data_IF_630320084191
#
_entry.id   IF_630320084191
#
_cell.length_a   1.000
_cell.length_b   1.000
_cell.length_c   1.000
_cell.angle_alpha   90.00
_cell.angle_beta   90.00
_cell.angle_gamma   90.00
#
_symmetry.space_group_name_H-M   'P 1'
#
loop_
_entity.id
_entity.type
_entity.pdbx_description
1 polymer ?
#
# COMPACT_ATOMS: atom_id res chain seq x y z
N UNK A 1 69.55 -42.91 18.36
CA UNK A 1 68.17 -42.53 18.41
C UNK A 1 66.89 -43.17 18.45
N UNK A 2 66.53 -43.31 19.67
CA UNK A 2 65.30 -44.37 19.67
C UNK A 2 64.12 -43.60 19.01
N UNK A 3 63.30 -43.75 18.28
CA UNK A 3 62.50 -43.70 17.16
C UNK A 3 61.26 -43.82 18.58
N UNK A 4 60.45 -43.48 19.00
CA UNK A 4 59.52 -43.30 20.20
C UNK A 4 58.17 -43.83 18.92
N UNK A 5 57.99 -45.11 18.83
CA UNK A 5 56.52 -45.47 18.25
C UNK A 5 55.47 -44.87 18.61
N UNK A 6 54.56 -43.98 17.66
CA UNK A 6 53.56 -43.38 18.26
C UNK A 6 52.73 -44.25 18.89
N UNK A 7 52.26 -43.97 20.05
CA UNK A 7 51.56 -45.24 20.73
C UNK A 7 49.95 -45.13 19.72
N UNK A 8 49.81 -46.41 19.71
CA UNK A 8 48.40 -46.48 18.96
C UNK A 8 47.37 -45.89 20.03
N UNK A 9 46.64 -44.84 18.97
CA UNK A 9 45.80 -44.21 19.82
C UNK A 9 44.06 -44.72 18.76
N UNK A 10 43.14 -44.58 19.56
CA UNK A 10 42.03 -44.32 18.55
C UNK A 10 41.60 -42.95 18.03
N UNK A 11 40.87 -43.16 16.93
CA UNK A 11 40.44 -42.04 15.88
C UNK A 11 39.41 -41.85 15.76
N UNK A 12 37.97 -41.11 16.25
CA UNK A 12 37.14 -41.12 15.93
C UNK A 12 36.18 -40.07 15.02
N UNK A 13 36.00 -40.76 13.96
CA UNK A 13 35.64 -39.89 12.78
C UNK A 13 33.80 -39.69 12.55
N UNK A 14 33.16 -38.50 12.71
CA UNK A 14 32.06 -38.22 12.18
C UNK A 14 32.24 -37.73 11.13
N UNK A 15 31.19 -38.38 10.27
CA UNK A 15 31.56 -37.31 8.49
C UNK A 15 30.17 -37.31 8.04
N UNK A 16 29.72 -36.42 7.54
CA UNK A 16 28.23 -35.82 6.73
C UNK A 16 27.46 -36.50 6.80
N UNK A 17 28.16 -37.56 5.50
CA UNK A 17 27.43 -38.44 5.05
C UNK A 17 27.05 -39.82 6.10
N UNK A 18 27.26 -39.74 7.11
CA UNK A 18 27.29 -40.96 7.83
C UNK A 18 25.80 -40.31 8.73
N UNK A 19 25.65 -39.17 8.86
CA UNK A 19 24.34 -38.54 9.42
C UNK A 19 23.11 -38.73 8.82
N UNK A 20 22.05 -39.71 9.57
CA UNK A 20 20.63 -39.70 8.60
C UNK A 20 19.27 -39.30 9.47
N UNK A 21 18.66 -39.13 8.36
CA UNK A 21 17.06 -38.45 9.15
C UNK A 21 16.01 -39.67 8.78
N UNK A 22 14.78 -40.06 9.13
CA UNK A 22 14.27 -41.22 9.18
C UNK A 22 12.82 -40.15 9.77
N UNK A 23 11.64 -39.76 9.16
CA UNK A 23 11.73 -39.70 7.95
C UNK A 23 12.68 -38.67 6.85
N UNK A 24 12.94 -38.61 5.66
CA UNK A 24 14.24 -37.88 5.39
C UNK A 24 14.17 -36.74 4.77
N UNK A 25 12.37 -36.05 4.74
CA UNK A 25 12.01 -35.17 4.42
C UNK A 25 10.64 -34.99 5.38
N UNK A 26 10.76 -34.89 6.73
CA UNK A 26 9.76 -34.27 7.28
C UNK A 26 8.94 -33.45 7.22
N UNK A 27 7.79 -33.32 7.77
CA UNK A 27 6.46 -31.77 7.67
C UNK A 27 6.83 -31.77 9.06
N UNK A 28 6.77 -30.12 9.68
CA UNK A 28 6.53 -29.68 10.58
C UNK A 28 5.70 -30.59 11.50
N UNK A 29 5.95 -30.82 12.76
CA UNK A 29 4.97 -31.71 13.26
C UNK A 29 5.58 -33.37 13.65
N UNK A 30 6.03 -33.64 12.76
CA UNK A 30 6.64 -34.93 12.49
C UNK A 30 7.96 -35.19 13.83
N UNK A 31 7.97 -36.08 14.13
CA UNK A 31 9.00 -36.80 14.94
C UNK A 31 9.91 -37.39 13.99
N UNK A 32 11.13 -36.93 13.95
CA UNK A 32 12.29 -37.55 13.35
C UNK A 32 13.01 -38.27 14.07
N UNK A 33 13.52 -39.66 13.76
CA UNK A 33 14.52 -40.09 14.43
C UNK A 33 15.75 -39.49 13.46
N UNK A 34 16.87 -39.13 14.27
CA UNK A 34 18.16 -38.89 13.59
C UNK A 34 19.63 -39.96 13.89
N UNK A 35 19.64 -40.63 13.24
CA UNK A 35 21.27 -42.02 13.39
C UNK A 35 22.07 -41.06 12.80
N UNK A 36 23.38 -41.44 13.51
CA UNK A 36 25.10 -41.32 13.33
C UNK A 36 25.67 -42.46 13.39
N UNK A 37 26.79 -42.40 12.37
CA UNK A 37 27.45 -43.62 12.61
C UNK A 37 28.72 -42.89 12.64
N UNK A 38 29.89 -43.58 13.98
CA UNK A 38 31.09 -42.89 14.57
C UNK A 38 31.79 -44.26 13.98
N UNK A 39 32.87 -43.36 12.76
CA UNK A 39 33.82 -44.76 12.62
C UNK A 39 34.89 -44.75 13.48
N UNK A 40 35.51 -45.63 13.59
CA UNK A 40 37.34 -45.58 14.55
C UNK A 40 38.47 -46.10 13.68
N UNK A 41 38.76 -44.78 13.17
CA UNK A 41 40.08 -45.00 12.43
C UNK A 41 41.08 -45.39 12.44
N UNK A 42 41.79 -45.36 13.76
CA UNK A 42 42.71 -45.45 14.66
C UNK A 42 42.56 -47.13 14.95
N UNK A 43 44.42 -47.36 15.23
CA UNK A 43 44.71 -48.57 15.86
C UNK A 43 44.28 -49.37 17.20
N UNK A 44 43.27 -48.34 18.04
CA UNK A 44 42.98 -49.04 19.58
C UNK A 44 41.41 -49.04 19.80
N UNK A 45 41.11 -49.50 19.93
CA UNK A 45 39.66 -49.49 20.58
C UNK A 45 39.00 -48.42 21.36
N UNK A 46 38.20 -47.89 21.00
CA UNK A 46 37.59 -47.09 21.80
C UNK A 46 36.33 -47.09 22.73
N UNK A 47 36.38 -46.93 23.76
CA UNK A 47 35.52 -48.03 24.51
C UNK A 47 34.80 -46.73 25.68
N UNK A 48 33.12 -46.53 25.82
CA UNK A 48 32.29 -45.36 26.41
C UNK A 48 32.17 -44.18 25.63
N UNK A 49 32.43 -44.11 24.06
CA UNK A 49 32.28 -43.63 23.63
C UNK A 49 30.87 -42.56 24.06
N UNK A 50 31.14 -41.30 23.89
CA UNK A 50 30.14 -40.46 24.30
C UNK A 50 29.53 -39.69 22.78
N UNK A 51 28.11 -39.88 22.46
CA UNK A 51 28.11 -38.84 21.11
C UNK A 51 26.44 -37.79 21.59
N UNK A 52 27.10 -36.45 21.11
CA UNK A 52 26.15 -35.74 21.20
C UNK A 52 25.25 -34.97 20.11
N UNK A 53 24.36 -34.91 19.67
CA UNK A 53 23.51 -34.07 18.96
C UNK A 53 23.22 -33.03 19.27
N UNK A 54 22.89 -31.75 18.55
CA UNK A 54 22.67 -30.54 19.01
C UNK A 54 22.38 -29.93 17.65
N UNK A 55 21.22 -29.08 17.97
CA UNK A 55 20.33 -27.91 16.51
C UNK A 55 21.12 -27.01 17.04
N UNK A 56 22.05 -26.58 15.98
CA UNK A 56 22.80 -25.22 15.88
C UNK A 56 22.08 -24.21 14.74
N UNK A 57 20.68 -24.40 14.41
CA UNK A 57 20.19 -23.35 13.96
C UNK A 57 19.92 -22.20 14.55
N UNK A 58 20.26 -20.74 13.69
CA UNK A 58 20.21 -19.78 13.88
C UNK A 58 21.07 -19.19 15.02
N UNK A 59 22.51 -19.73 14.93
CA UNK A 59 23.45 -19.44 15.81
C UNK A 59 23.13 -19.96 17.23
N UNK A 60 22.23 -20.88 17.53
CA UNK A 60 22.00 -21.61 19.04
C UNK A 60 22.70 -22.66 18.83
N UNK A 61 22.82 -23.31 20.44
CA UNK A 61 23.37 -24.72 20.28
C UNK A 61 22.16 -25.32 21.56
N UNK A 62 21.17 -25.92 20.86
CA UNK A 62 20.43 -26.62 21.60
C UNK A 62 20.52 -27.94 21.72
N UNK A 63 20.87 -28.79 22.79
CA UNK A 63 20.93 -30.40 22.74
C UNK A 63 19.88 -31.00 22.27
N UNK A 64 19.39 -32.04 21.49
CA UNK A 64 18.54 -33.11 20.70
C UNK A 64 19.05 -34.26 21.78
N UNK A 65 17.99 -34.45 22.43
CA UNK A 65 18.21 -35.69 23.97
C UNK A 65 18.88 -35.68 24.59
N UNK A 66 19.07 -36.77 25.00
CA UNK A 66 20.32 -37.19 26.39
C UNK A 66 21.36 -37.61 25.41
N UNK A 67 23.45 -37.24 25.91
CA UNK A 67 24.48 -37.92 24.75
C UNK A 67 23.74 -39.09 25.20
N UNK A 68 24.14 -40.11 24.12
CA UNK A 68 24.50 -41.24 23.73
C UNK A 68 25.53 -42.10 23.86
N UNK A 69 25.68 -43.16 24.60
CA UNK A 69 26.98 -44.04 24.70
C UNK A 69 27.15 -45.48 23.66
N UNK A 70 28.16 -45.16 22.97
CA UNK A 70 28.55 -46.89 22.03
C UNK A 70 29.25 -47.49 23.32
N UNK A 71 29.53 -48.29 23.51
CA UNK A 71 29.72 -49.30 24.24
C UNK A 71 31.42 -49.61 24.12
N UNK A 72 31.47 -49.72 23.02
CA UNK A 72 32.81 -50.14 22.18
C UNK A 72 32.85 -49.84 20.25
N UNK A 73 33.76 -49.43 20.19
CA UNK A 73 34.05 -49.18 18.20
C UNK A 73 35.08 -49.74 18.32
N UNK A 74 35.44 -51.20 18.15
CA UNK A 74 36.95 -51.78 17.85
C UNK A 74 37.68 -50.35 16.94
N UNK A 75 38.91 -51.05 16.74
CA UNK A 75 39.80 -50.61 15.82
C UNK A 75 39.50 -50.72 14.02
N UNK A 76 39.17 -49.75 13.26
CA UNK A 76 38.74 -49.50 11.86
C UNK A 76 37.49 -50.59 11.76
N UNK A 77 36.58 -50.71 13.01
CA UNK A 77 35.09 -50.74 13.39
C UNK A 77 34.26 -49.24 12.98
N UNK A 78 32.98 -49.32 13.32
CA UNK A 78 32.03 -48.16 13.50
C UNK A 78 30.81 -48.29 14.71
N UNK A 79 30.46 -47.98 15.59
CA UNK A 79 29.12 -47.72 16.01
C UNK A 79 28.42 -46.98 15.50
N UNK A 80 26.92 -47.35 15.83
CA UNK A 80 25.82 -46.48 15.41
C UNK A 80 24.83 -45.83 16.76
N UNK A 81 24.51 -44.75 16.78
CA UNK A 81 23.76 -43.90 17.30
C UNK A 81 22.58 -43.22 17.39
N UNK A 82 21.36 -43.27 17.59
CA UNK A 82 20.27 -42.48 17.04
C UNK A 82 19.59 -41.68 18.38
N UNK A 83 18.78 -40.78 18.37
CA UNK A 83 18.07 -39.48 19.45
C UNK A 83 16.99 -39.27 18.46
N UNK A 84 15.65 -38.91 19.21
CA UNK A 84 14.11 -38.01 18.36
C UNK A 84 14.56 -36.90 18.54
N UNK A 85 14.05 -36.20 17.04
CA UNK A 85 14.05 -34.57 17.45
C UNK A 85 12.42 -34.55 16.58
N UNK A 86 11.94 -33.24 17.58
CA UNK A 86 10.22 -33.25 17.40
C UNK A 86 10.63 -32.00 16.57
N UNK A 87 9.69 -32.04 15.43
CA UNK A 87 9.89 -30.66 14.29
C UNK A 87 8.87 -29.29 14.55
N UNK A 88 8.10 -29.94 15.64
CA UNK A 88 6.70 -28.70 16.45
C UNK A 88 7.78 -27.12 16.02
N UNK A 89 7.19 -26.08 14.88
CA UNK A 89 7.83 -24.47 15.52
C UNK A 89 9.02 -24.91 14.50
N UNK A 90 9.65 -25.53 13.58
CA UNK A 90 10.70 -25.47 13.54
C UNK A 90 11.18 -26.05 11.60
N UNK A 91 9.89 -25.64 11.28
CA UNK A 91 9.89 -25.27 9.35
C UNK A 91 11.23 -24.57 9.20
N UNK A 92 11.59 -25.34 8.01
CA UNK A 92 12.64 -24.53 7.05
C UNK A 92 13.87 -25.83 7.25
N UNK A 93 15.02 -25.47 7.56
CA UNK A 93 16.46 -25.85 7.58
C UNK A 93 16.99 -25.85 8.81
N UNK A 94 16.87 -27.43 9.21
CA UNK A 94 17.52 -27.06 10.38
C UNK A 94 19.26 -27.91 9.93
N UNK A 95 20.29 -27.30 10.87
CA UNK A 95 21.61 -27.67 10.89
C UNK A 95 22.05 -28.70 12.07
N UNK A 96 21.84 -29.71 12.06
CA UNK A 96 22.02 -30.53 12.89
C UNK A 96 23.71 -31.09 12.67
N UNK A 97 24.06 -31.00 14.60
CA UNK A 97 25.15 -30.92 14.33
C UNK A 97 25.53 -32.17 15.33
N UNK A 98 26.44 -33.52 14.85
CA UNK A 98 26.78 -34.52 15.82
C UNK A 98 28.25 -34.21 15.91
N UNK A 99 28.67 -34.50 17.67
CA UNK A 99 29.63 -34.76 17.99
C UNK A 99 29.90 -36.27 18.63
N UNK A 100 30.78 -36.94 18.66
CA UNK A 100 31.46 -37.71 19.21
C UNK A 100 32.71 -36.83 20.40
N UNK A 101 33.09 -37.88 21.29
CA UNK A 101 33.43 -37.67 22.46
C UNK A 101 33.74 -35.88 22.98
N UNK A 102 33.06 -35.35 22.67
CA UNK A 102 32.21 -33.99 23.24
C UNK A 102 33.31 -33.11 24.61
N UNK A 103 33.84 -34.50 25.29
CA UNK A 103 34.73 -33.69 26.69
C UNK A 103 36.31 -34.38 26.60
N UNK A 104 36.28 -35.05 25.47
CA UNK A 104 37.52 -35.40 24.99
C UNK A 104 38.37 -36.12 26.04
N UNK A 105 37.44 -37.40 26.31
CA UNK A 105 37.95 -38.23 27.65
C UNK A 105 38.84 -39.43 26.90
N UNK A 106 38.56 -39.85 25.37
CA UNK A 106 39.20 -40.57 24.39
C UNK A 106 40.13 -39.95 24.18
N UNK A 107 41.61 -40.16 24.45
CA UNK A 107 42.77 -39.81 23.68
C UNK A 107 42.80 -40.21 22.30
N UNK A 108 42.74 -39.59 21.24
CA UNK A 108 42.82 -39.99 19.75
C UNK A 108 44.08 -39.59 19.09
N UNK A 109 44.39 -39.76 17.82
CA UNK A 109 45.37 -39.37 17.11
C UNK A 109 45.09 -38.15 16.39
N UNK A 110 43.66 -37.76 15.80
CA UNK A 110 42.95 -36.54 15.70
C UNK A 110 42.24 -35.99 16.54
N UNK A 111 42.20 -35.01 17.03
CA UNK A 111 40.84 -34.63 17.94
C UNK A 111 40.17 -33.42 17.19
N UNK A 112 40.43 -33.46 15.40
CA UNK A 112 39.43 -32.55 15.51
C UNK A 112 38.63 -33.25 13.90
N UNK A 113 38.54 -33.99 14.06
CA UNK A 113 37.12 -34.83 12.68
C UNK A 113 36.12 -35.74 13.86
N UNK A 114 35.98 -35.13 14.76
CA UNK A 114 34.93 -35.53 16.01
C UNK A 114 33.49 -35.09 15.77
N UNK A 115 33.59 -34.29 14.94
CA UNK A 115 32.12 -33.12 14.55
C UNK A 115 31.78 -32.81 13.30
N UNK A 116 30.93 -33.51 12.56
CA UNK A 116 29.84 -32.99 11.47
C UNK A 116 28.86 -32.67 11.80
N UNK A 117 28.34 -31.68 10.47
CA UNK A 117 26.72 -31.11 10.50
C UNK A 117 26.47 -31.35 8.67
N UNK A 118 25.09 -31.91 9.10
CA UNK A 118 24.08 -32.43 8.38
C UNK A 118 22.79 -31.00 8.63
N UNK A 119 21.89 -31.25 7.07
CA UNK A 119 21.09 -30.47 7.28
C UNK A 119 19.97 -31.12 7.26
N UNK A 120 19.07 -30.78 7.70
CA UNK A 120 17.30 -31.46 7.88
C UNK A 120 16.40 -30.51 7.52
N UNK A 121 15.84 -30.62 6.14
CA UNK A 121 15.00 -29.34 5.48
C UNK A 121 13.66 -30.13 5.87
N UNK A 122 12.91 -28.93 6.84
CA UNK A 122 11.57 -29.91 7.51
C UNK A 122 10.57 -28.76 6.76
N UNK A 123 9.41 -29.17 5.99
CA UNK A 123 8.96 -28.42 5.37
C UNK A 123 7.38 -27.90 6.27
N UNK A 124 6.72 -26.98 6.11
CA UNK A 124 5.69 -26.28 6.60
C UNK A 124 4.87 -26.92 6.35
N UNK A 125 4.10 -27.51 7.01
CA UNK A 125 2.48 -27.83 6.76
C UNK A 125 1.52 -27.46 5.62
N UNK A 126 1.20 -28.41 5.21
CA UNK A 126 0.08 -27.83 4.06
C UNK A 126 -1.16 -26.76 4.20
N UNK A 127 -1.23 -25.46 3.90
CA UNK A 127 -1.99 -24.41 3.88
C UNK A 127 -2.56 -23.82 3.15
N UNK A 128 -4.08 -23.41 3.06
CA UNK A 128 -4.49 -22.24 1.91
C UNK A 128 -3.44 -21.04 2.16
N UNK A 129 -3.66 -20.27 0.80
CA UNK A 129 -2.91 -18.89 0.78
C UNK A 129 -3.87 -17.85 -0.33
N UNK A 130 -4.24 -17.08 0.58
CA UNK A 130 -5.28 -16.10 -0.08
C UNK A 130 -4.33 -15.03 -0.61
N UNK A 131 -4.39 -14.85 -1.11
CA UNK A 131 -3.82 -13.62 -2.44
C UNK A 131 -4.91 -12.44 -2.73
N UNK A 132 -4.09 -11.16 -3.15
CA UNK A 132 -4.91 -10.60 -3.99
C UNK A 132 -4.18 -9.50 -4.21
N UNK A 133 -4.48 -8.66 -5.96
CA UNK A 133 -3.39 -7.91 -6.30
C UNK A 133 -4.64 -6.83 -6.67
N UNK A 134 -3.70 -5.83 -7.65
CA UNK A 134 -4.55 -4.43 -7.60
C UNK A 134 -5.10 -4.80 -8.82
N UNK A 135 -4.39 -5.81 -9.42
CA UNK A 135 -5.09 -6.09 -11.35
C UNK A 135 -6.46 -6.99 -10.83
N UNK A 136 -6.62 -7.83 -9.60
CA UNK A 136 -8.21 -8.37 -9.24
C UNK A 136 -9.17 -7.46 -8.86
N UNK A 137 -8.71 -6.60 -8.23
CA UNK A 137 -9.80 -5.47 -7.98
C UNK A 137 -10.42 -4.66 -9.91
N UNK A 138 -11.98 -4.62 -9.89
CA UNK A 138 -12.67 -3.78 -10.94
C UNK A 138 -13.41 -3.09 -10.28
N UNK A 139 -14.00 -1.55 -11.34
CA UNK A 139 -15.18 -0.92 -10.92
C UNK A 139 -16.04 -1.12 -12.26
N UNK A 140 -17.27 -0.80 -12.12
CA UNK A 140 -18.59 -0.47 -13.13
C UNK A 140 -19.30 0.30 -12.66
N UNK A 141 -19.15 1.42 -12.95
CA UNK A 141 -18.58 2.03 -14.39
C UNK A 141 -17.02 2.05 -13.94
N UNK A 142 -16.15 1.76 -14.96
CA UNK A 142 -14.72 2.29 -14.86
C UNK A 142 -14.28 3.54 -14.63
N UNK A 143 -15.09 4.32 -15.28
CA UNK A 143 -15.06 6.23 -15.42
C UNK A 143 -16.23 6.62 -14.65
N UNK A 144 -16.52 6.59 -13.47
CA UNK A 144 -17.47 7.18 -13.21
C UNK A 144 -17.43 8.53 -12.67
N UNK A 145 -19.04 8.99 -13.02
CA UNK A 145 -19.18 10.51 -12.08
C UNK A 145 -19.29 10.55 -11.19
N UNK A 146 -18.83 11.73 -10.34
CA UNK A 146 -19.90 11.97 -8.65
C UNK A 146 -21.45 11.80 -8.77
N UNK A 147 -21.65 11.33 -8.18
CA UNK A 147 -23.39 10.42 -8.26
C UNK A 147 -23.34 9.62 -8.36
N UNK A 148 -22.62 8.68 -9.23
CA UNK A 148 -22.64 7.73 -9.60
C UNK A 148 -22.43 6.67 -8.50
N UNK A 149 -23.67 5.41 -8.67
CA UNK A 149 -22.94 4.02 -7.91
C UNK A 149 -22.16 3.35 -8.72
N UNK A 150 -20.98 2.99 -8.41
CA UNK A 150 -19.68 2.32 -8.47
C UNK A 150 -19.99 0.94 -8.18
N UNK A 151 -19.64 -0.67 -9.10
CA UNK A 151 -19.72 -1.80 -8.72
C UNK A 151 -18.16 -2.09 -8.14
N UNK A 152 -17.65 -1.97 -7.39
CA UNK A 152 -16.53 -2.80 -6.92
C UNK A 152 -16.94 -4.28 -6.89
N UNK A 153 -15.68 -5.24 -7.64
CA UNK A 153 -15.52 -6.56 -7.95
C UNK A 153 -14.03 -6.80 -7.53
N UNK A 154 -14.17 -7.65 -6.72
CA UNK A 154 -12.43 -8.42 -6.58
C UNK A 154 -12.89 -9.71 -6.20
N UNK A 155 -11.63 -10.91 -7.11
CA UNK A 155 -10.95 -11.86 -7.49
C UNK A 155 -9.60 -12.16 -5.87
N UNK A 156 -10.13 -13.21 -5.38
CA UNK A 156 -9.29 -13.44 -4.43
C UNK A 156 -8.94 -14.84 -4.86
N UNK A 157 -7.86 -15.21 -5.09
CA UNK A 157 -6.77 -16.40 -5.19
C UNK A 157 -6.77 -17.04 -3.83
N UNK A 158 -6.74 -19.07 -4.39
CA UNK A 158 -6.03 -18.95 -3.37
C UNK A 158 -5.42 -20.18 -3.96
N UNK A 159 -4.02 -19.55 -3.82
CA UNK A 159 -2.51 -20.69 -4.50
C UNK A 159 -1.71 -21.08 -3.30
N UNK A 160 -2.31 -21.68 -2.22
CA UNK A 160 -1.70 -22.60 -1.18
C UNK A 160 -2.55 -24.16 -1.66
N UNK A 161 -2.01 -24.92 -0.99
CA UNK A 161 -2.50 -26.39 -1.39
C UNK A 161 -3.69 -26.89 -0.28
N UNK A 162 -4.28 -26.53 0.40
CA UNK A 162 -5.71 -26.71 0.82
C UNK A 162 -6.71 -26.01 0.62
N UNK A 163 -8.08 -25.89 0.34
CA UNK A 163 -9.20 -25.47 0.98
C UNK A 163 -9.29 -24.39 1.76
N UNK A 164 -9.54 -23.02 1.31
CA UNK A 164 -9.75 -22.09 2.44
C UNK A 164 -11.26 -21.97 2.70
N UNK A 165 -11.94 -21.80 3.96
CA UNK A 165 -13.37 -21.63 4.09
C UNK A 165 -13.85 -20.98 4.77
N UNK A 166 -14.80 -20.03 4.67
CA UNK A 166 -15.27 -18.86 5.53
C UNK A 166 -14.49 -17.59 5.31
N UNK A 167 -13.89 -17.63 3.86
CA UNK A 167 -13.15 -16.19 3.59
C UNK A 167 -13.66 -15.49 4.16
N UNK A 168 -13.62 -14.13 4.31
CA UNK A 168 -13.83 -13.11 4.74
C UNK A 168 -13.07 -12.01 4.04
N UNK A 169 -14.46 -10.94 3.13
CA UNK A 169 -13.41 -9.95 2.47
C UNK A 169 -14.22 -8.50 3.18
N UNK A 170 -13.48 -7.26 3.41
CA UNK A 170 -13.33 -6.16 3.29
C UNK A 170 -13.12 -5.11 2.11
N UNK A 171 -13.89 -4.50 1.98
CA UNK A 171 -13.62 -3.43 1.04
C UNK A 171 -13.66 -1.93 1.83
N UNK A 172 -12.67 -1.16 1.48
CA UNK A 172 -12.38 -0.02 2.51
C UNK A 172 -11.54 1.29 1.94
N UNK A 173 -12.74 2.59 1.95
CA UNK A 173 -12.09 3.72 1.40
C UNK A 173 -11.03 4.29 2.07
N UNK A 174 -9.65 3.91 1.57
CA UNK A 174 -8.22 4.93 2.44
C UNK A 174 -7.52 5.98 1.24
N UNK A 175 -8.97 6.68 0.77
CA UNK A 175 -8.14 7.68 0.35
C UNK A 175 -7.99 9.17 1.58
N UNK A 176 -6.74 10.13 1.37
CA UNK A 176 -6.46 11.04 2.44
C UNK A 176 -6.12 10.42 3.80
N UNK A 177 -5.44 8.87 3.51
CA UNK A 177 -5.14 8.40 5.12
C UNK A 177 -6.22 7.98 5.97
N UNK A 178 -7.66 8.20 5.68
CA UNK A 178 -8.59 7.69 6.65
C UNK A 178 -8.84 6.26 5.95
N UNK A 179 -9.87 5.86 6.74
CA UNK A 179 -10.25 4.02 6.37
C UNK A 179 -11.59 4.25 6.66
N UNK A 180 -12.72 3.79 5.38
CA UNK A 180 -13.98 4.34 5.81
C UNK A 180 -14.55 3.16 5.09
N UNK A 181 -14.76 1.73 5.81
CA UNK A 181 -15.84 0.89 5.32
C UNK A 181 -16.23 1.13 3.91
N UNK A 182 -16.54 0.11 2.77
CA UNK A 182 -17.45 -0.34 2.14
C UNK A 182 -18.42 -0.81 1.93
N UNK A 183 -19.62 -0.68 2.27
CA UNK A 183 -20.80 -1.78 2.46
C UNK A 183 -20.64 -2.89 3.74
N UNK A 184 -21.15 -3.75 3.72
CA UNK A 184 -20.66 -4.58 4.55
C UNK A 184 -19.44 -5.48 4.78
N UNK A 185 -18.86 -6.68 5.24
CA UNK A 185 -18.11 -7.37 5.07
C UNK A 185 -18.43 -8.28 4.40
N UNK A 186 -18.41 -9.15 3.29
CA UNK A 186 -18.43 -10.01 2.48
C UNK A 186 -17.93 -11.16 2.56
N UNK A 187 -18.45 -12.35 2.10
CA UNK A 187 -17.48 -13.58 3.15
C UNK A 187 -18.12 -14.93 1.65
N UNK A 188 -16.61 -15.11 1.13
CA UNK A 188 -16.89 -16.76 0.39
C UNK A 188 -16.80 -17.70 0.67
N UNK A 189 -18.10 -18.33 0.81
CA UNK A 189 -18.07 -19.70 1.54
C UNK A 189 -16.98 -20.85 1.87
N UNK A 190 -16.41 -21.07 0.58
CA UNK A 190 -15.12 -21.57 0.19
C UNK A 190 -14.43 -21.19 -1.01
N UNK A 191 -12.99 -21.38 -0.78
CA UNK A 191 -11.78 -21.34 -2.16
C UNK A 191 -11.11 -22.39 -2.39
N UNK A 192 -11.00 -23.32 -3.19
CA UNK A 192 -10.49 -24.86 -3.44
C UNK A 192 -9.35 -24.12 -3.42
N UNK A 193 -8.32 -25.26 -3.22
CA UNK A 193 -6.63 -24.81 -3.47
C UNK A 193 -6.59 -24.71 -5.07
N UNK A 194 -5.98 -23.82 -5.50
CA UNK A 194 -5.85 -23.30 -6.75
C UNK A 194 -6.91 -22.94 -7.45
N UNK A 195 -7.58 -22.19 -7.13
CA UNK A 195 -9.12 -21.91 -7.43
C UNK A 195 -9.06 -19.98 -6.62
N UNK A 196 -10.16 -19.51 -7.70
CA UNK A 196 -10.46 -18.50 -6.74
C UNK A 196 -11.72 -18.14 -6.87
N UNK A 197 -12.06 -17.18 -6.06
CA UNK A 197 -13.49 -16.38 -5.74
C UNK A 197 -13.66 -15.16 -5.84
N UNK A 198 -15.03 -14.96 -6.11
CA UNK A 198 -15.53 -13.28 -6.32
C UNK A 198 -16.07 -12.68 -5.55
N UNK A 199 -16.23 -11.10 -5.16
CA UNK A 199 -17.14 -10.97 -4.22
C UNK A 199 -17.59 -9.48 -4.92
N UNK A 200 -18.58 -8.73 -4.86
CA UNK A 200 -18.89 -7.22 -5.08
C UNK A 200 -19.32 -6.66 -3.84
N UNK A 201 -18.89 -5.22 -4.34
CA UNK A 201 -19.93 -4.36 -3.05
C UNK A 201 -20.22 -3.22 -3.70
N UNK A 202 -20.96 -2.47 -3.88
CA UNK A 202 -21.79 -0.98 -4.04
C UNK A 202 -20.77 0.35 -3.52
N UNK A 203 -20.30 1.75 -3.89
CA UNK A 203 -19.51 2.26 -3.78
C UNK A 203 -20.38 3.56 -4.08
N UNK A 204 -20.80 4.75 -3.48
CA UNK A 204 -21.32 5.48 -3.38
C UNK A 204 -20.22 6.84 -3.44
N UNK A 205 -20.46 7.21 -5.16
CA UNK A 205 -19.54 8.52 -5.72
C UNK A 205 -19.81 10.01 -5.00
N UNK A 206 -21.08 9.85 -4.39
CA UNK A 206 -21.96 10.80 -4.25
C UNK A 206 -20.92 12.41 -3.25
N UNK A 207 -20.68 13.49 -3.46
CA UNK A 207 -19.80 14.16 -2.54
C UNK A 207 -18.04 13.73 -2.44
N UNK A 208 -17.91 12.64 -3.05
CA UNK A 208 -16.39 12.01 -3.60
C UNK A 208 -15.99 11.93 -4.96
N UNK A 209 -15.58 13.25 -5.49
CA UNK A 209 -15.14 13.33 -6.65
C UNK A 209 -13.41 13.52 -6.72
N UNK A 210 -12.50 13.01 -7.58
CA UNK A 210 -11.23 13.22 -7.40
C UNK A 210 -10.56 11.85 -7.55
N UNK A 211 -9.25 11.52 -6.97
CA UNK A 211 -8.90 10.19 -7.32
C UNK A 211 -9.69 9.31 -5.64
N UNK A 212 -9.82 8.00 -5.64
CA UNK A 212 -9.99 7.33 -4.71
C UNK A 212 -9.34 6.17 -4.51
N UNK A 213 -8.56 6.28 -3.61
CA UNK A 213 -7.77 4.77 -3.00
C UNK A 213 -8.58 3.70 -2.45
N UNK A 214 -9.54 2.54 -3.73
CA UNK A 214 -9.72 1.82 -2.67
C UNK A 214 -9.23 0.30 -2.39
N UNK A 215 -9.40 -0.32 -1.04
CA UNK A 215 -8.11 -1.01 -0.63
C UNK A 215 -9.37 -2.28 -0.57
N UNK A 216 -8.65 -3.14 -0.75
CA UNK A 216 -9.59 -5.26 -0.14
C UNK A 216 -8.58 -5.11 0.29
N UNK A 217 -9.01 -6.10 1.91
CA UNK A 217 -8.43 -6.67 3.00
C UNK A 217 -9.38 -8.51 2.84
N UNK A 218 -8.54 -8.85 2.19
CA UNK A 218 -8.91 -10.49 2.41
C UNK A 218 -8.68 -11.18 3.95
N UNK A 219 -9.68 -11.97 4.71
CA UNK A 219 -8.85 -12.56 6.11
C UNK A 219 -8.77 -11.43 7.37
N UNK A 220 -9.24 -9.92 7.26
CA UNK A 220 -8.97 -9.13 8.00
C UNK A 220 -9.07 -9.44 9.51
N UNK A 221 -9.26 -10.83 10.11
CA UNK A 221 -9.03 -10.68 11.05
C UNK A 221 -7.93 -11.95 11.57
N UNK A 222 -7.09 -12.73 10.23
CA UNK A 222 -6.31 -13.00 10.71
C UNK A 222 -6.94 -14.63 11.19
N UNK A 223 -8.18 -14.92 10.84
CA UNK A 223 -8.61 -16.46 11.64
C UNK A 223 -8.06 -17.32 10.39
N UNK A 224 -8.08 -17.28 9.23
CA UNK A 224 -7.06 -18.74 8.32
C UNK A 224 -6.38 -18.28 8.30
N UNK A 225 -5.26 -19.71 8.80
CA UNK A 225 -3.66 -20.09 9.43
C UNK A 225 -3.23 -20.04 7.41
N UNK A 226 -2.23 -19.18 7.08
CA UNK A 226 -1.96 -19.40 5.48
C UNK A 226 -0.58 -19.24 5.32
N UNK A 227 -0.49 -19.60 4.51
CA UNK A 227 1.04 -20.03 3.92
C UNK A 227 2.33 -19.07 4.02
N UNK A 228 0.76 -18.01 3.00
CA UNK A 228 1.88 -16.19 3.71
C UNK A 228 0.47 -15.59 3.74
N UNK A 229 1.04 -14.78 5.06
CA UNK A 229 -0.43 -14.03 5.09
C UNK A 229 0.35 -12.66 5.03
N UNK A 230 1.38 -12.22 4.24
CA UNK A 230 1.41 -10.76 3.69
C UNK A 230 0.58 -10.40 2.64
N UNK A 231 0.02 -11.04 1.63
CA UNK A 231 -0.70 -10.61 0.07
C UNK A 231 -2.08 -10.60 -0.18
N UNK A 232 -2.20 -10.42 1.48
CA UNK A 232 -3.89 -10.49 1.88
C UNK A 232 -4.60 -9.05 1.45
N UNK A 233 -4.15 -7.66 1.28
CA UNK A 233 -4.25 -6.52 0.60
C UNK A 233 -3.65 -6.33 -0.36
N UNK A 234 -4.60 -5.87 -1.26
CA UNK A 234 -4.60 -4.74 -2.35
C UNK A 234 -5.31 -3.85 -2.38
N UNK A 235 -4.69 -2.88 -3.28
CA UNK A 235 -5.29 -1.13 -3.50
C UNK A 235 -5.42 -1.00 -5.00
N UNK A 236 -6.38 -0.54 -5.34
CA UNK A 236 -6.53 -0.10 -6.81
C UNK A 236 -7.29 1.44 -6.55
N UNK A 237 -7.69 2.69 -8.12
CA UNK A 237 -7.29 3.44 -8.19
C UNK A 237 -8.75 3.97 -8.70
N UNK A 238 -9.55 3.74 -7.88
CA UNK A 238 -11.07 4.08 -8.68
C UNK A 238 -10.65 6.56 -9.34
N UNK A 239 -11.06 6.68 -10.26
CA UNK A 239 -11.05 8.08 -10.82
C UNK A 239 -12.60 8.36 -11.03
N UNK A 240 -13.10 9.11 -10.15
CA UNK A 240 -13.99 9.83 -10.14
C UNK A 240 -14.30 11.13 -10.52
N UNK A 241 -14.90 11.42 -11.76
CA UNK A 241 -15.13 12.69 -12.54
C UNK A 241 -15.76 13.49 -11.47
N UNK A 242 -15.83 14.74 -11.47
CA UNK A 242 -16.48 15.82 -11.46
C UNK A 242 -17.95 16.34 -12.33
N UNK A 243 -19.08 16.20 -11.83
CA UNK A 243 -19.78 16.75 -13.01
C UNK A 243 -19.69 17.80 -14.18
N UNK A 244 -20.05 17.50 -15.28
CA UNK A 244 -20.27 19.22 -15.97
C UNK A 244 -20.62 20.00 -15.16
N UNK A 245 -19.71 21.01 -15.15
CA UNK A 245 -20.46 22.51 -15.02
C UNK A 245 -19.74 23.82 -16.10
N UNK A 246 -20.52 24.87 -15.44
CA UNK A 246 -19.96 25.90 -16.03
C UNK A 246 -18.89 26.19 -15.25
N UNK A 247 -17.92 27.72 -15.83
CA UNK A 247 -17.20 28.22 -15.17
C UNK A 247 -17.11 29.64 -15.78
N UNK A 248 -17.18 30.64 -14.95
CA UNK A 248 -17.62 31.76 -15.30
C UNK A 248 -15.85 32.79 -14.98
N UNK A 249 -15.41 33.06 -15.73
CA UNK A 249 -14.63 34.10 -15.45
C UNK A 249 -14.44 35.71 -16.37
N UNK A 250 -14.21 36.45 -15.18
CA UNK A 250 -14.47 37.81 -15.31
C UNK A 250 -12.34 37.61 -15.20
N UNK A 251 -11.77 39.03 -16.30
CA UNK A 251 -10.79 39.10 -16.12
C UNK A 251 -10.37 41.23 -16.05
N UNK A 252 -9.53 41.42 -15.55
CA UNK A 252 -9.57 42.89 -15.50
C UNK A 252 -8.84 43.49 -17.38
N UNK A 253 -8.49 42.64 -17.79
CA UNK A 253 -8.51 42.78 -19.45
C UNK A 253 -9.47 43.04 -20.43
N UNK A 254 -10.70 42.44 -19.77
CA UNK A 254 -11.78 42.12 -20.40
C UNK A 254 -12.78 43.45 -19.86
N UNK A 255 -12.58 44.34 -18.92
CA UNK A 255 -12.69 45.74 -18.77
C UNK A 255 -12.69 46.66 -19.34
N UNK A 256 -13.69 47.62 -19.95
CA UNK A 256 -13.43 48.70 -20.73
C UNK A 256 -14.12 49.60 -20.13
N UNK A 257 -13.58 50.96 -20.35
CA UNK A 257 -14.16 52.09 -19.62
C UNK A 257 -13.84 52.94 -21.46
N UNK A 258 -15.49 53.93 -21.26
CA UNK A 258 -15.15 54.66 -22.13
C UNK A 258 -16.07 55.99 -22.20
N UNK A 259 -15.56 57.37 -21.76
CA UNK A 259 -13.95 57.06 -22.13
C UNK A 259 -13.13 56.62 -21.44
N UNK A 260 -11.50 56.01 -22.19
CA UNK A 260 -10.51 55.52 -21.56
C UNK A 260 -9.81 56.26 -20.39
N UNK A 261 -10.19 57.79 -21.15
CA UNK A 261 -9.38 58.58 -20.10
C UNK A 261 -10.44 59.89 -19.53
N UNK A 262 -11.27 59.35 -19.30
CA UNK A 262 -12.61 60.29 -18.46
C UNK A 262 -11.92 61.66 -17.48
N UNK A 263 -12.52 62.70 -17.43
CA UNK A 263 -12.20 64.14 -16.58
C UNK A 263 -13.06 63.56 -15.27
N UNK A 264 -13.46 64.34 -14.40
CA UNK A 264 -13.64 64.26 -13.07
C UNK A 264 -15.23 65.01 -13.14
N UNK A 265 -15.44 65.46 -14.65
CA UNK A 265 -16.99 65.83 -14.84
C UNK A 265 -18.09 64.69 -16.02
N UNK A 266 -17.24 63.98 -16.68
CA UNK A 266 -17.28 62.83 -17.14
C UNK A 266 -18.43 61.36 -16.57
N UNK A 267 -19.35 61.62 -17.57
CA UNK A 267 -19.71 59.90 -17.18
C UNK A 267 -19.02 59.04 -18.34
N UNK A 268 -18.82 57.50 -17.52
CA UNK A 268 -18.04 56.49 -17.77
C UNK A 268 -18.75 55.80 -18.32
N UNK A 269 -19.29 55.01 -19.69
CA UNK A 269 -19.34 53.44 -19.43
C UNK A 269 -18.32 52.47 -19.40
N UNK A 270 -18.79 51.54 -18.37
CA UNK A 270 -17.95 50.19 -17.78
C UNK A 270 -18.45 48.97 -18.84
N UNK A 271 -17.95 48.49 -19.69
CA UNK A 271 -17.84 47.67 -20.43
C UNK A 271 -17.34 46.31 -19.79
N UNK A 272 -17.45 45.20 -19.86
CA UNK A 272 -17.17 43.68 -18.99
C UNK A 272 -17.50 42.70 -19.65
N UNK A 273 -16.34 42.04 -20.12
CA UNK A 273 -16.89 40.74 -20.95
C UNK A 273 -16.65 39.55 -20.14
N UNK A 274 -17.67 38.54 -19.80
CA UNK A 274 -17.34 37.75 -19.08
C UNK A 274 -17.55 36.12 -20.00
N UNK A 275 -16.29 35.48 -19.48
CA UNK A 275 -16.55 34.59 -20.18
C UNK A 275 -17.10 32.86 -19.65
N UNK A 276 -17.59 32.13 -20.36
CA UNK A 276 -17.84 30.59 -19.88
C UNK A 276 -16.50 29.85 -20.08
N UNK A 277 -15.75 29.38 -19.44
CA UNK A 277 -14.57 28.34 -19.53
C UNK A 277 -15.01 27.24 -19.37
N UNK A 278 -16.12 26.71 -19.07
CA UNK A 278 -16.42 25.42 -18.66
C UNK A 278 -16.83 24.28 -19.11
N UNK A 279 -17.61 23.60 -18.99
CA UNK A 279 -18.14 22.06 -19.92
C UNK A 279 -19.72 22.43 -19.83
N UNK A 280 -20.22 23.48 -19.30
CA UNK A 280 -21.94 23.61 -19.27
C UNK A 280 -22.23 24.65 -20.01
N UNK A 281 -23.40 25.61 -19.98
CA UNK A 281 -23.77 27.13 -20.39
C UNK A 281 -23.78 27.19 -18.85
N UNK A 282 -23.65 28.53 -18.97
CA UNK A 282 -24.21 29.50 -17.43
C UNK A 282 -25.35 30.10 -17.85
N UNK A 283 -26.48 30.02 -16.82
CA UNK A 283 -27.74 30.31 -17.08
C UNK A 283 -28.15 31.32 -16.03
N UNK A 284 -28.73 32.34 -16.28
CA UNK A 284 -29.58 33.03 -15.10
C UNK A 284 -27.83 33.74 -14.81
N UNK A 285 -26.88 34.38 -15.26
CA UNK A 285 -25.50 34.63 -14.59
C UNK A 285 -25.70 35.94 -14.19
N UNK A 286 -25.85 36.24 -12.82
CA UNK A 286 -25.85 37.36 -12.12
C UNK A 286 -24.05 38.18 -12.01
N UNK A 287 -24.49 39.82 -12.76
CA UNK A 287 -23.53 40.73 -12.99
C UNK A 287 -23.76 41.53 -11.70
N UNK A 288 -22.74 42.25 -10.85
CA UNK A 288 -22.70 43.42 -10.29
C UNK A 288 -21.56 44.10 -10.25
N UNK A 289 -21.62 45.31 -10.71
CA UNK A 289 -20.43 46.50 -10.95
C UNK A 289 -20.50 47.08 -9.49
N UNK A 290 -19.12 47.00 -9.23
CA UNK A 290 -18.81 48.21 -7.49
C UNK A 290 -17.77 48.76 -7.52
N UNK A 291 -17.82 50.02 -7.35
CA UNK A 291 -16.51 51.31 -6.39
C UNK A 291 -16.41 50.64 -5.14
N UNK A 292 -14.62 50.38 -5.45
CA UNK A 292 -14.12 50.05 -4.52
C UNK A 292 -13.05 51.32 -3.68
N UNK A 293 -13.26 52.44 -4.33
CA UNK A 293 -12.49 53.27 -4.67
C UNK A 293 -11.86 53.72 -3.32
N UNK A 294 -12.87 53.58 -2.26
CA UNK A 294 -13.10 54.16 -0.83
C UNK A 294 -12.97 52.76 -0.01
N UNK A 295 -12.18 51.78 0.08
CA UNK A 295 -12.07 50.66 0.57
C UNK A 295 -13.58 50.34 1.28
N UNK A 296 -15.18 50.79 0.81
CA UNK A 296 -15.76 50.44 0.41
C UNK A 296 -16.45 50.19 -0.23
N UNK A 297 -17.25 49.09 -0.54
CA UNK A 297 -18.09 48.22 -1.58
C UNK A 297 -19.31 48.95 -2.16
N UNK A 298 -18.81 50.20 -2.85
CA UNK A 298 -20.56 51.03 -3.43
C UNK A 298 -21.18 50.51 -4.38
N UNK A 299 -22.36 49.90 -5.21
CA UNK A 299 -22.99 49.38 -6.21
C UNK A 299 -22.75 50.66 -7.22
N UNK A 300 -22.51 50.30 -8.46
CA UNK A 300 -22.39 50.86 -9.17
C UNK A 300 -23.84 50.49 -10.50
N UNK A 301 -24.91 51.06 -10.78
CA UNK A 301 -26.20 50.76 -11.37
C UNK A 301 -26.85 50.06 -10.14
N UNK A 302 -27.90 48.88 -11.22
CA UNK A 302 -28.09 47.93 -11.08
C UNK A 302 -27.67 46.67 -11.12
N UNK A 303 -27.99 45.38 -10.23
CA UNK A 303 -27.58 44.49 -10.98
C UNK A 303 -28.18 43.74 -12.22
N UNK A 304 -27.70 43.07 -12.96
CA UNK A 304 -28.25 42.41 -13.93
C UNK A 304 -28.25 41.19 -14.32
N UNK A 305 -28.84 40.36 -15.16
CA UNK A 305 -28.54 38.95 -15.57
C UNK A 305 -28.30 38.99 -16.96
N UNK A 306 -27.64 37.95 -17.42
CA UNK A 306 -27.22 37.65 -18.41
C UNK A 306 -28.44 36.40 -18.60
N UNK A 307 -28.83 35.46 -19.74
CA UNK A 307 -29.84 34.66 -19.77
C UNK A 307 -28.66 33.42 -19.81
N UNK A 308 -27.95 33.80 -20.76
CA UNK A 308 -27.53 32.35 -21.58
C UNK A 308 -25.75 32.99 -21.58
N UNK A 309 -24.64 32.11 -21.19
CA UNK A 309 -23.00 32.26 -21.25
C UNK A 309 -22.89 30.46 -22.31
N UNK A 310 -23.05 30.65 -23.34
CA UNK A 310 -22.99 29.54 -23.83
C UNK A 310 -21.17 28.37 -23.65
N UNK A 311 -20.88 27.41 -23.52
CA UNK A 311 -19.71 26.81 -23.53
C UNK A 311 -18.79 26.99 -24.41
N UNK A 312 -17.83 27.75 -23.69
CA UNK A 312 -17.02 28.26 -24.39
C UNK A 312 -17.12 30.16 -25.41
N UNK A 313 -17.74 30.21 -24.88
CA UNK A 313 -18.98 31.51 -25.22
C UNK A 313 -18.47 32.54 -23.93
N UNK A 314 -19.14 33.82 -24.71
CA UNK A 314 -19.23 34.85 -23.95
C UNK A 314 -20.24 35.79 -23.53
N UNK A 315 -20.41 36.57 -22.76
CA UNK A 315 -21.61 38.00 -22.96
C UNK A 315 -20.93 39.10 -22.35
N UNK A 316 -21.67 40.11 -22.78
CA UNK A 316 -21.41 41.47 -22.25
C UNK A 316 -22.20 41.55 -20.62
N UNK A 317 -21.70 42.60 -20.14
CA UNK A 317 -22.44 43.58 -19.20
C UNK A 317 -21.80 45.00 -19.52
N UNK A 318 -23.06 46.02 -18.81
CA UNK A 318 -22.20 47.36 -19.31
C UNK A 318 -23.41 48.28 -18.07
N UNK A 319 -22.35 49.33 -17.04
CA UNK A 319 -23.22 50.27 -16.09
C UNK A 319 -22.45 51.42 -16.51
N UNK A 320 -23.09 52.07 -16.15
CA UNK A 320 -22.95 53.85 -15.90
C UNK A 320 -22.46 54.37 -14.73
N UNK A 321 -21.19 54.77 -15.05
CA UNK A 321 -20.70 55.28 -13.84
C UNK A 321 -19.83 57.14 -13.77
N UNK A 322 -20.33 57.59 -12.60
CA UNK A 322 -20.74 59.24 -12.45
C UNK A 322 -18.75 59.26 -12.42
N UNK A 323 -18.11 60.00 -12.86
CA UNK A 323 -16.50 59.96 -12.33
C UNK A 323 -16.17 61.12 -11.63
N UNK A 324 -17.20 62.05 -11.43
CA UNK A 324 -17.69 63.10 -10.51
C UNK A 324 -17.00 62.91 -9.08
N UNK A 325 -15.81 63.92 -8.59
CA UNK A 325 -15.18 64.21 -7.50
C UNK A 325 -13.65 64.23 -7.75
N UNK A 326 -12.91 63.82 -6.59
CA UNK A 326 -11.29 63.75 -6.52
C UNK A 326 -10.79 62.97 -7.48
N UNK A 327 -10.00 63.90 -8.30
CA UNK A 327 -9.22 63.18 -8.99
C UNK A 327 -8.36 62.08 -8.95
N UNK A 328 -8.01 60.95 -8.83
CA UNK A 328 -7.65 59.45 -8.55
C UNK A 328 -8.06 58.53 -9.55
N UNK A 329 -7.38 57.63 -9.71
CA UNK A 329 -7.73 56.17 -9.38
C UNK A 329 -8.55 55.79 -8.86
N UNK A 330 -9.86 55.52 -9.67
CA UNK A 330 -11.07 54.38 -8.93
C UNK A 330 -10.84 53.14 -9.43
N UNK A 331 -11.16 52.39 -8.15
CA UNK A 331 -11.06 50.31 -8.19
C UNK A 331 -12.40 50.41 -8.86
N UNK A 332 -12.39 49.82 -9.69
CA UNK A 332 -14.07 48.97 -10.45
C UNK A 332 -14.05 47.95 -10.55
N UNK A 333 -14.54 46.85 -9.76
CA UNK A 333 -15.20 45.57 -9.20
C UNK A 333 -15.74 45.05 -10.37
N UNK A 334 -15.48 43.98 -11.02
CA UNK A 334 -16.56 43.13 -12.07
C UNK A 334 -17.21 42.28 -11.01
N UNK A 335 -18.38 41.89 -10.38
CA UNK A 335 -18.83 40.55 -9.93
C UNK A 335 -19.60 39.52 -10.65
N UNK A 336 -19.36 38.25 -10.93
CA UNK A 336 -19.87 37.74 -11.48
C UNK A 336 -20.26 36.06 -10.53
N UNK A 337 -21.81 36.26 -10.95
CA UNK A 337 -22.76 35.31 -9.86
C UNK A 337 -22.51 35.61 -8.45
N UNK A 338 -22.65 37.06 -8.16
CA UNK A 338 -22.49 37.04 -6.71
C UNK A 338 -23.01 36.65 -5.36
N UNK A 339 -24.23 35.88 -5.74
CA UNK A 339 -24.57 35.05 -4.64
C UNK A 339 -24.34 33.68 -4.74
N UNK A 340 -23.31 33.28 -5.44
CA UNK A 340 -22.53 31.77 -5.74
C UNK A 340 -23.87 30.86 -5.76
N UNK A 341 -24.64 30.95 -6.78
CA UNK A 341 -26.12 30.00 -7.24
C UNK A 341 -25.87 29.11 -8.24
N UNK A 342 -24.74 29.72 -9.24
CA UNK A 342 -23.98 28.48 -10.27
C UNK A 342 -23.12 28.06 -9.89
N UNK A 343 -23.42 26.51 -9.65
CA UNK A 343 -22.28 25.89 -9.54
C UNK A 343 -21.24 25.31 -10.26
N UNK A 344 -19.83 26.46 -9.90
CA UNK A 344 -19.03 26.27 -10.85
C UNK A 344 -17.66 25.02 -11.04
N UNK A 345 -16.95 25.07 -12.07
CA UNK A 345 -16.10 24.26 -11.54
C UNK A 345 -14.63 25.15 -11.08
N UNK A 346 -14.55 26.15 -10.78
CA UNK A 346 -13.79 27.33 -9.99
C UNK A 346 -14.73 28.38 -9.69
N UNK A 347 -14.72 28.88 -8.33
CA UNK A 347 -15.51 29.95 -7.73
C UNK A 347 -14.48 31.16 -7.61
N UNK A 348 -13.20 30.88 -8.00
CA UNK A 348 -11.89 31.86 -7.39
C UNK A 348 -11.50 32.68 -8.66
N UNK A 349 -12.31 32.62 -9.63
CA UNK A 349 -12.53 33.83 -11.09
C UNK A 349 -13.40 34.13 -11.13
N UNK A 350 -14.46 34.38 -10.64
CA UNK A 350 -15.68 35.26 -10.92
C UNK A 350 -15.63 36.29 -10.46
N UNK A 351 -14.29 37.15 -9.95
CA UNK A 351 -14.18 38.62 -9.86
C UNK A 351 -13.24 39.40 -11.04
N UNK A 352 -13.32 40.50 -11.12
CA UNK A 352 -12.02 41.27 -11.09
C UNK A 352 -11.95 42.79 -10.93
N UNK A 353 -10.93 43.40 -10.95
CA UNK A 353 -10.62 44.47 -10.59
C UNK A 353 -9.98 45.37 -11.37
N UNK A 354 -9.89 46.44 -11.36
CA UNK A 354 -9.19 47.28 -12.66
C UNK A 354 -9.64 48.83 -12.09
N UNK A 355 -8.25 49.51 -12.42
CA UNK A 355 -8.07 50.52 -12.13
C UNK A 355 -8.68 51.51 -13.17
N UNK A 356 -9.69 52.62 -13.03
CA UNK A 356 -10.18 53.88 -14.26
C UNK A 356 -9.21 55.65 -13.32
N UNK A 357 -8.34 55.74 -14.49
CA UNK A 357 -7.76 56.75 -14.33
C UNK A 357 -8.37 58.03 -14.30
N UNK A 358 -8.80 58.37 -13.31
CA UNK A 358 -9.69 60.24 -13.77
C UNK A 358 -9.03 61.31 -13.48
N UNK A 359 -8.70 62.56 -14.48
CA UNK A 359 -7.74 63.24 -14.88
C UNK A 359 -8.85 64.64 -14.22
N UNK A 360 -8.15 65.71 -13.79
CA UNK A 360 -9.22 66.78 -13.58
C UNK A 360 -9.32 67.57 -15.39
N UNK A 361 -10.71 67.79 -15.30
CA UNK A 361 -11.13 68.36 -16.14
C UNK A 361 -10.43 70.06 -16.13
N UNK A 362 -9.86 70.47 -17.50
CA UNK A 362 -9.89 71.94 -17.84
C UNK A 362 -10.35 72.67 -17.39
N UNK A 363 -9.95 73.65 -16.36
CA UNK A 363 -10.48 75.30 -15.70
C UNK A 363 -10.90 75.71 -16.94
N UNK A 364 -12.61 76.47 -16.68
CA UNK A 364 -13.00 77.26 -17.71
C UNK A 364 -12.42 78.37 -17.82
#
# INVERSE_FOLDING_TARGET
>A
RLSMASQAAANLIVLKDNIGFAPANPTEGDTVTIYATILNDGGVEATDVLVQFVDTTDNGSTPIGQQQTIESIPAGGSGMVQVTYETNGKAGDRKIDVEADPHNFIPESKETDNTAKQTLTVSAPPAPNLSIQSANIGFNPAEPVQGDNVTIHATILNNGALEANDVAIQFVDVTNGDSVPIGGRQTIASIAAGSSGTVETTYDTTMRPGDRRIQVVVDPGNFIAEADETDNIARELLRVASPPAPNLVALSSNIEFHPPQPTDQDTVVIHAVILNTGSQEARNVLIQFIDLTYGVAVPIGKEQFIDVIPVGGSASAEATYDAAGPVRGRKIQVLVDSNNLIRETSESDNEAIKTLAVSASAAP
#
